data_IF_494400480587
#
_entry.id   IF_494400480587
#
_cell.length_a   1.000
_cell.length_b   1.000
_cell.length_c   1.000
_cell.angle_alpha   90.00
_cell.angle_beta   90.00
_cell.angle_gamma   90.00
#
_symmetry.space_group_name_H-M   'P 1'
#
loop_
_entity.id
_entity.type
_entity.pdbx_description
1 polymer ?
#
# COMPACT_ATOMS: atom_id res chain seq x y z
N UNK A 1 -32.42 25.80 43.85
CA UNK A 1 -31.18 25.11 42.61
C UNK A 1 -31.29 25.90 41.31
N UNK A 2 -30.51 26.66 40.85
CA UNK A 2 -30.62 27.57 39.63
C UNK A 2 -30.97 26.77 37.91
N UNK A 3 -31.61 27.42 37.58
CA UNK A 3 -32.25 27.43 36.35
C UNK A 3 -30.90 26.68 35.34
N UNK A 4 -29.99 27.09 35.72
CA UNK A 4 -28.30 27.34 35.06
C UNK A 4 -27.63 25.79 34.98
N UNK A 5 -27.96 25.65 36.77
CA UNK A 5 -27.25 24.09 36.90
C UNK A 5 -28.01 22.43 36.42
N UNK A 6 -29.39 23.05 35.54
CA UNK A 6 -29.71 21.91 35.11
C UNK A 6 -29.83 22.25 33.62
N UNK A 7 -29.54 23.15 32.84
CA UNK A 7 -28.93 23.22 31.48
C UNK A 7 -27.47 23.13 31.10
N UNK A 8 -26.68 23.35 32.24
CA UNK A 8 -25.17 22.69 32.22
C UNK A 8 -25.00 21.18 32.22
N UNK A 9 -25.70 20.39 32.75
CA UNK A 9 -25.98 19.30 33.33
C UNK A 9 -26.83 18.09 31.69
N UNK A 10 -27.34 18.62 31.11
CA UNK A 10 -28.18 18.44 30.18
C UNK A 10 -27.38 18.94 28.59
N UNK A 11 -26.78 19.88 28.81
CA UNK A 11 -25.63 19.99 27.74
C UNK A 11 -24.30 18.97 28.13
N UNK A 12 -23.91 19.15 28.87
CA UNK A 12 -22.70 17.80 29.11
C UNK A 12 -23.37 16.72 28.94
N UNK A 13 -24.38 16.20 28.97
CA UNK A 13 -25.20 15.13 28.41
C UNK A 13 -25.11 14.89 26.92
N UNK A 14 -25.23 15.92 26.48
CA UNK A 14 -26.08 16.16 24.99
C UNK A 14 -24.55 16.28 24.30
N UNK A 15 -23.55 16.84 24.92
CA UNK A 15 -22.20 16.63 24.07
C UNK A 15 -21.52 15.64 24.67
N UNK A 16 -21.30 14.72 25.23
CA UNK A 16 -21.10 13.65 25.60
C UNK A 16 -21.77 12.44 24.81
N UNK A 17 -23.14 12.12 24.12
CA UNK A 17 -23.58 11.29 23.19
C UNK A 17 -23.31 12.03 21.94
N UNK A 18 -23.15 12.79 21.47
CA UNK A 18 -23.07 14.02 20.06
C UNK A 18 -21.54 13.00 19.96
N UNK A 19 -20.25 13.20 21.03
CA UNK A 19 -18.93 13.13 20.82
C UNK A 19 -18.99 11.29 20.77
N UNK A 20 -19.30 10.81 21.59
CA UNK A 20 -19.70 9.03 21.11
C UNK A 20 -19.89 8.39 19.91
N UNK A 21 -21.04 9.31 19.46
CA UNK A 21 -21.46 8.94 18.24
C UNK A 21 -20.77 9.42 17.11
N UNK A 22 -20.10 10.41 17.20
CA UNK A 22 -19.09 10.34 16.50
C UNK A 22 -17.99 10.05 16.37
N UNK A 23 -17.71 9.53 17.56
CA UNK A 23 -16.26 8.31 17.73
C UNK A 23 -16.88 7.26 17.19
N UNK A 24 -17.90 6.40 17.26
CA UNK A 24 -18.46 5.57 16.39
C UNK A 24 -18.35 4.85 14.81
N UNK A 25 -19.16 6.10 14.33
CA UNK A 25 -19.20 6.74 13.13
C UNK A 25 -17.76 7.00 12.67
N UNK A 26 -16.78 7.40 12.71
CA UNK A 26 -15.38 7.60 12.51
C UNK A 26 -14.56 6.20 12.55
N UNK A 27 -14.29 5.37 13.86
CA UNK A 27 -14.28 4.18 14.13
C UNK A 27 -14.79 2.76 12.79
N UNK A 28 -16.09 3.12 12.38
CA UNK A 28 -16.07 2.45 11.36
C UNK A 28 -15.53 1.98 10.18
N UNK A 29 -14.73 3.90 9.51
CA UNK A 29 -14.11 4.00 8.47
C UNK A 29 -12.72 3.73 8.62
N UNK A 30 -12.48 3.20 9.99
CA UNK A 30 -10.70 3.06 9.88
C UNK A 30 -10.17 1.26 9.81
N UNK A 31 -11.11 0.92 10.40
CA UNK A 31 -10.97 -0.71 9.92
C UNK A 31 -11.28 -0.56 8.14
N UNK A 32 -10.18 -0.15 7.43
CA UNK A 32 -10.19 0.00 6.04
C UNK A 32 -9.48 -1.13 5.74
N UNK A 33 -10.38 -1.86 5.11
CA UNK A 33 -10.36 -2.68 3.62
C UNK A 33 -8.49 -2.91 3.72
N UNK A 34 -7.91 -3.68 4.26
CA UNK A 34 -6.64 -4.08 4.48
C UNK A 34 -6.74 -5.56 3.52
N UNK A 35 -6.39 -5.16 2.45
CA UNK A 35 -5.93 -6.16 1.05
C UNK A 35 -5.39 -7.46 2.08
N UNK A 36 -5.08 -8.82 1.92
CA UNK A 36 -4.47 -9.86 2.64
C UNK A 36 -3.41 -10.16 1.76
N UNK A 37 -2.01 -10.20 2.51
CA UNK A 37 -0.85 -10.13 1.87
C UNK A 37 -0.32 -11.88 2.33
N UNK A 38 0.23 -11.88 1.69
CA UNK A 38 1.38 -13.52 1.49
C UNK A 38 2.77 -13.20 1.49
N UNK A 39 3.44 -14.14 2.28
CA UNK A 39 4.99 -14.13 2.60
C UNK A 39 5.44 -15.44 1.39
N UNK A 40 6.21 -14.87 0.43
CA UNK A 40 6.89 -16.47 -0.21
C UNK A 40 8.12 -16.41 0.02
N UNK A 41 9.16 -17.04 0.22
CA UNK A 41 10.52 -17.59 -0.09
C UNK A 41 11.17 -17.76 -1.45
N UNK A 42 12.13 -17.02 -1.65
CA UNK A 42 13.00 -17.01 -3.17
C UNK A 42 14.20 -17.28 -2.64
N UNK A 43 15.26 -17.65 -3.67
CA UNK A 43 16.89 -17.85 -3.45
C UNK A 43 16.94 -16.16 -2.79
N UNK A 44 16.59 -15.25 -3.68
CA UNK A 44 16.95 -14.10 -3.26
C UNK A 44 16.63 -13.41 -2.16
N UNK A 45 15.99 -13.77 -1.53
CA UNK A 45 15.39 -13.18 0.13
C UNK A 45 13.79 -13.58 -0.10
N UNK A 46 13.06 -12.61 1.13
CA UNK A 46 11.97 -12.97 1.25
C UNK A 46 10.60 -11.77 0.53
N UNK A 47 9.55 -12.36 -0.05
CA UNK A 47 8.93 -11.19 -0.95
C UNK A 47 7.40 -11.27 0.03
N UNK A 48 6.82 -10.10 0.25
CA UNK A 48 5.48 -9.97 0.41
C UNK A 48 4.48 -9.44 -0.21
N UNK A 49 3.40 -10.45 -0.90
CA UNK A 49 2.61 -9.97 -1.90
C UNK A 49 1.25 -9.71 -1.59
N UNK A 50 0.25 -9.10 -2.33
CA UNK A 50 -1.30 -8.89 -2.04
C UNK A 50 -2.38 -9.55 -2.87
N UNK A 51 -2.92 -9.96 -2.54
CA UNK A 51 -4.41 -10.91 -2.47
C UNK A 51 -5.36 -9.61 -3.65
N UNK A 52 -5.35 -9.67 -4.50
CA UNK A 52 -6.36 -9.69 -5.63
C UNK A 52 -7.56 -10.48 -6.43
N UNK A 53 -8.89 -10.00 -6.46
CA UNK A 53 -9.39 -10.60 -7.89
C UNK A 53 -9.75 -9.92 -9.03
N UNK A 54 -9.81 -10.99 -9.67
CA UNK A 54 -10.11 -10.10 -11.25
C UNK A 54 -11.35 -9.61 -11.57
N UNK A 55 -11.43 -8.32 -11.92
CA UNK A 55 -11.99 -7.64 -12.10
C UNK A 55 -13.60 -8.30 -12.89
N UNK A 56 -13.93 -8.68 -13.63
CA UNK A 56 -14.85 -9.79 -14.56
C UNK A 56 -14.70 -11.28 -13.84
N UNK A 57 -13.89 -12.18 -13.14
CA UNK A 57 -14.80 -13.48 -12.80
C UNK A 57 -14.71 -13.55 -11.39
N UNK A 58 -14.43 -12.61 -10.49
CA UNK A 58 -13.77 -12.30 -9.08
C UNK A 58 -13.37 -13.44 -8.98
N UNK A 59 -12.42 -14.07 -9.74
CA UNK A 59 -11.38 -14.94 -9.52
C UNK A 59 -9.75 -14.65 -8.37
N UNK A 60 -9.82 -15.38 -7.27
CA UNK A 60 -8.79 -14.65 -5.92
C UNK A 60 -7.48 -14.72 -7.16
N UNK A 61 -6.47 -14.08 -7.24
CA UNK A 61 -4.94 -13.90 -7.22
C UNK A 61 -4.28 -13.59 -6.50
N UNK A 62 -2.67 -13.67 -6.51
CA UNK A 62 -1.61 -13.34 -5.11
C UNK A 62 -0.93 -12.25 -6.43
N UNK A 63 -0.42 -11.47 -6.14
CA UNK A 63 0.37 -10.32 -7.05
C UNK A 63 1.67 -10.16 -6.48
N UNK A 64 2.91 -9.98 -6.60
CA UNK A 64 4.45 -9.84 -6.43
C UNK A 64 4.48 -8.84 -7.25
N UNK A 65 5.18 -7.63 -7.33
CA UNK A 65 5.38 -6.64 -8.51
C UNK A 65 6.90 -5.73 -7.91
N UNK A 66 7.45 -5.76 -8.89
CA UNK A 66 8.82 -4.53 -8.24
C UNK A 66 9.83 -5.93 -8.03
N UNK A 67 9.80 -6.87 -8.49
CA UNK A 67 11.08 -8.06 -8.12
C UNK A 67 12.19 -7.56 -8.83
N UNK A 68 13.09 -7.43 -8.31
CA UNK A 68 14.53 -7.25 -9.03
C UNK A 68 14.90 -8.78 -9.38
N UNK A 69 15.18 -8.87 -10.47
CA UNK A 69 16.19 -10.30 -10.86
C UNK A 69 17.44 -9.92 -11.14
N UNK A 70 18.00 -8.95 -11.52
CA UNK A 70 19.08 -8.55 -12.03
C UNK A 70 19.33 -7.41 -11.22
N UNK A 71 21.25 -7.26 -11.42
CA UNK A 71 21.76 -6.01 -10.74
C UNK A 71 21.19 -4.98 -11.58
N UNK A 72 20.77 -3.66 -11.43
CA UNK A 72 20.76 -2.10 -12.20
C UNK A 72 21.67 -2.41 -13.39
N UNK A 73 21.15 -2.06 -14.55
CA UNK A 73 22.66 -2.03 -15.95
C UNK A 73 22.78 -0.60 -15.83
N UNK A 74 23.37 0.16 -14.77
CA UNK A 74 23.96 1.77 -14.59
C UNK A 74 25.26 1.13 -14.49
N UNK A 75 26.17 2.43 -15.02
CA UNK A 75 27.57 2.65 -15.10
C UNK A 75 28.48 1.73 -15.94
N UNK A 76 29.16 0.86 -15.31
CA UNK A 76 30.00 0.16 -15.99
C UNK A 76 28.84 -1.01 -16.48
N UNK A 77 27.88 -1.47 -15.90
CA UNK A 77 27.04 -2.83 -16.56
C UNK A 77 26.09 -2.05 -17.79
N UNK A 78 26.19 -0.75 -17.96
CA UNK A 78 25.25 -0.28 -19.59
C UNK A 78 25.72 -1.11 -20.52
N UNK A 79 25.00 -2.05 -21.35
CA UNK A 79 25.60 -2.80 -22.43
C UNK A 79 26.25 -3.79 -22.16
N UNK A 80 26.22 -4.21 -21.01
CA UNK A 80 26.26 -5.35 -20.62
C UNK A 80 25.63 -6.50 -20.18
N UNK A 81 25.69 -7.88 -20.17
CA UNK A 81 25.04 -8.74 -20.09
C UNK A 81 24.37 -8.85 -18.85
N UNK A 82 23.08 -9.37 -18.45
CA UNK A 82 22.54 -8.62 -16.74
C UNK A 82 22.98 -9.86 -16.31
N UNK A 83 23.57 -9.09 -14.93
CA UNK A 83 24.09 -9.99 -13.65
C UNK A 83 23.07 -10.03 -12.69
N UNK A 84 23.33 -11.09 -11.89
CA UNK A 84 22.25 -12.08 -10.87
C UNK A 84 22.02 -10.88 -9.62
N UNK A 85 21.28 -10.57 -9.16
CA UNK A 85 21.00 -9.34 -7.84
C UNK A 85 21.60 -10.24 -6.66
N UNK A 86 21.97 -9.53 -6.15
CA UNK A 86 22.97 -10.28 -4.87
C UNK A 86 21.77 -10.59 -3.80
N UNK A 87 20.67 -10.41 -4.11
CA UNK A 87 19.00 -10.32 -3.05
C UNK A 87 19.20 -9.20 -2.11
N UNK A 88 18.56 -9.08 -1.09
CA UNK A 88 18.18 -8.34 -0.47
C UNK A 88 17.57 -8.63 1.08
N UNK A 89 17.74 -8.04 2.34
CA UNK A 89 17.55 -8.29 3.32
C UNK A 89 16.07 -7.78 4.23
N UNK A 90 15.74 -8.81 5.09
CA UNK A 90 14.55 -8.78 5.48
C UNK A 90 13.68 -9.10 4.58
N UNK A 91 11.96 -8.54 4.06
CA UNK A 91 10.84 -9.07 3.87
C UNK A 91 10.75 -7.42 2.51
N UNK A 92 10.85 -8.00 1.31
CA UNK A 92 10.61 -6.82 0.10
C UNK A 92 8.99 -6.78 0.16
N UNK A 93 8.40 -5.71 -0.27
CA UNK A 93 7.31 -5.38 -0.01
C UNK A 93 6.76 -5.17 -1.51
N UNK A 94 6.28 -6.17 -2.26
CA UNK A 94 6.45 -6.06 -3.70
C UNK A 94 4.76 -5.72 -4.27
N UNK A 95 4.54 -4.64 -4.09
CA UNK A 95 2.96 -4.05 -3.75
C UNK A 95 2.69 -2.97 -5.28
N UNK A 96 4.21 -2.61 -5.60
CA UNK A 96 3.79 -1.95 -6.63
C UNK A 96 4.78 -1.77 -7.94
N UNK A 97 4.62 -1.24 -9.25
CA UNK A 97 5.59 -1.62 -10.04
C UNK A 97 7.06 -0.84 -10.21
N UNK A 98 7.81 -1.79 -10.29
CA UNK A 98 8.92 -0.51 -10.62
C UNK A 98 9.14 0.58 -11.91
N UNK A 99 10.57 0.91 -12.00
CA UNK A 99 10.36 2.39 -13.16
C UNK A 99 10.72 1.20 -14.26
N UNK A 100 10.10 2.02 -15.24
CA UNK A 100 9.87 2.00 -16.27
C UNK A 100 11.64 1.96 -17.48
N UNK A 101 11.87 1.41 -18.19
CA UNK A 101 12.62 1.58 -18.80
C UNK A 101 13.24 2.99 -19.68
N UNK A 102 14.44 2.99 -19.60
CA UNK A 102 14.13 4.24 -20.70
C UNK A 102 13.27 4.76 -21.96
N UNK A 103 12.40 4.94 -22.24
CA UNK A 103 11.97 5.66 -23.27
C UNK A 103 11.25 6.60 -23.42
N UNK A 104 11.04 7.15 -24.71
CA UNK A 104 10.17 8.00 -24.95
C UNK A 104 8.47 7.99 -24.95
N UNK A 105 8.52 8.69 -23.90
CA UNK A 105 6.72 8.70 -24.29
C UNK A 105 5.84 9.61 -24.85
N UNK A 106 5.47 8.84 -25.91
CA UNK A 106 4.55 10.05 -27.12
C UNK A 106 3.66 10.72 -26.08
N UNK A 107 2.60 9.55 -25.27
CA UNK A 107 1.67 10.69 -23.92
C UNK A 107 1.81 11.68 -23.44
N UNK A 108 3.71 11.84 -22.64
CA UNK A 108 3.90 12.78 -21.83
C UNK A 108 4.71 14.02 -22.39
N UNK A 109 4.97 13.26 -24.06
CA UNK A 109 5.71 13.85 -24.60
C UNK A 109 6.97 14.04 -24.12
N UNK A 110 7.54 13.05 -23.43
CA UNK A 110 9.09 13.10 -22.93
C UNK A 110 9.82 11.69 -22.70
N UNK A 111 10.95 12.03 -22.19
CA UNK A 111 11.87 10.89 -22.04
C UNK A 111 11.50 10.32 -20.45
N UNK A 112 10.60 9.33 -20.53
CA UNK A 112 10.90 8.67 -19.48
C UNK A 112 12.22 7.87 -18.81
N UNK A 113 12.86 8.81 -17.16
CA UNK A 113 13.88 8.21 -17.05
C UNK A 113 13.31 7.65 -15.55
#
# INVERSE_FOLDING_TARGET
>A
MSKLWRTFIKWRFITTIMFNKFKGYLSNTVVRYLKPRTTVIIEQGTLQGIHYKTQVSNKPYVSFLGIPYAKPPVGNLRFKPPVKHPGWSGILKAFSVGNMCMQYSFIKKKLLK
#
